data_IF_349360131461
#
_entry.id   IF_349360131461
#
_cell.length_a   1.000
_cell.length_b   1.000
_cell.length_c   1.000
_cell.angle_alpha   90.00
_cell.angle_beta   90.00
_cell.angle_gamma   90.00
#
_symmetry.space_group_name_H-M   'P 1'
#
loop_
_entity.id
_entity.type
_entity.pdbx_description
1 polymer ?
#
# COMPACT_ATOMS: atom_id res chain seq x y z
N UNK A 1 11.03 -64.21 23.23
CA UNK A 1 12.24 -63.49 23.38
C UNK A 1 13.61 -62.91 22.24
N UNK A 2 12.63 -62.84 21.31
CA UNK A 2 13.04 -62.23 19.53
C UNK A 2 12.08 -61.12 18.91
N UNK A 3 11.19 -60.85 19.45
CA UNK A 3 10.05 -59.98 18.84
C UNK A 3 9.98 -58.65 19.63
N UNK A 4 10.75 -58.25 20.34
CA UNK A 4 11.21 -56.89 21.24
C UNK A 4 12.38 -56.23 20.49
N UNK A 5 13.19 -57.09 19.88
CA UNK A 5 14.21 -55.96 19.16
C UNK A 5 14.43 -55.35 17.69
N UNK A 6 13.01 -56.09 17.20
CA UNK A 6 13.21 -55.37 15.52
C UNK A 6 12.59 -54.06 15.77
N UNK A 7 11.33 -53.63 16.75
CA UNK A 7 10.75 -52.27 16.83
C UNK A 7 10.94 -51.01 16.92
N UNK A 8 12.78 -51.03 17.44
CA UNK A 8 13.26 -50.01 18.20
C UNK A 8 14.70 -49.37 17.47
N UNK A 9 14.69 -49.77 15.99
CA UNK A 9 15.64 -49.53 15.21
C UNK A 9 14.78 -49.05 14.22
N UNK A 10 13.55 -48.54 13.36
CA UNK A 10 12.84 -48.26 13.18
C UNK A 10 12.44 -46.62 13.58
N UNK A 11 12.40 -46.35 14.57
CA UNK A 11 12.07 -44.92 15.35
C UNK A 11 13.16 -43.76 14.96
N UNK A 12 14.41 -43.70 14.31
CA UNK A 12 15.55 -42.88 14.03
C UNK A 12 16.13 -42.47 12.84
N UNK A 13 14.78 -42.20 12.31
CA UNK A 13 15.65 -41.41 10.90
C UNK A 13 14.25 -40.81 10.49
N UNK A 14 13.57 -39.90 11.04
CA UNK A 14 12.33 -39.00 10.82
C UNK A 14 12.59 -37.73 11.40
N UNK A 15 14.51 -36.62 10.85
CA UNK A 15 14.80 -35.57 11.80
C UNK A 15 15.51 -34.84 10.65
N UNK A 16 15.55 -35.61 9.58
CA UNK A 16 15.90 -34.48 8.28
C UNK A 16 15.10 -33.59 7.85
N UNK A 17 13.87 -33.25 8.42
CA UNK A 17 13.38 -32.35 7.39
C UNK A 17 13.94 -30.94 7.04
N UNK A 18 13.73 -30.69 5.72
CA UNK A 18 14.38 -30.12 4.98
C UNK A 18 14.66 -28.37 5.67
N UNK A 19 15.18 -28.21 6.80
CA UNK A 19 15.82 -26.75 7.09
C UNK A 19 16.68 -26.15 5.69
N UNK A 20 16.00 -26.14 4.39
CA UNK A 20 16.14 -24.92 3.24
C UNK A 20 16.60 -23.93 4.30
N UNK A 21 17.75 -23.34 4.85
CA UNK A 21 18.38 -22.10 5.24
C UNK A 21 17.41 -21.57 3.78
N UNK A 22 16.98 -20.71 3.80
CA UNK A 22 16.20 -20.01 2.73
C UNK A 22 18.06 -18.96 3.24
N UNK A 23 18.56 -18.33 2.24
CA UNK A 23 19.78 -17.84 2.23
C UNK A 23 19.07 -16.89 1.57
N UNK A 24 17.73 -16.00 3.17
CA UNK A 24 17.48 -14.72 2.85
C UNK A 24 18.66 -14.03 2.22
N UNK A 25 18.64 -13.15 0.83
CA UNK A 25 19.72 -12.46 0.25
C UNK A 25 20.29 -11.38 1.66
N UNK A 26 21.48 -11.58 2.06
CA UNK A 26 21.51 -10.50 2.84
C UNK A 26 21.50 -9.37 2.46
N UNK A 27 20.18 -8.46 3.19
CA UNK A 27 20.33 -7.08 3.00
C UNK A 27 21.82 -6.15 2.73
N UNK A 28 21.33 -5.29 2.00
CA UNK A 28 22.46 -4.50 1.77
C UNK A 28 23.16 -3.50 2.80
N UNK A 29 23.95 -2.82 3.38
CA UNK A 29 24.06 -1.74 4.31
C UNK A 29 22.93 -0.68 4.00
N UNK A 30 22.73 -0.05 2.39
CA UNK A 30 21.93 0.70 2.61
C UNK A 30 20.37 0.38 2.72
N UNK A 31 20.08 -0.79 2.69
CA UNK A 31 18.72 -1.49 2.52
C UNK A 31 18.55 -0.97 4.16
N UNK A 32 19.50 -1.76 5.29
CA UNK A 32 19.06 -1.65 6.65
C UNK A 32 19.14 -0.37 7.13
N UNK A 33 19.67 0.67 6.36
CA UNK A 33 19.26 1.98 7.63
C UNK A 33 17.95 2.51 6.56
N UNK A 34 17.97 2.29 5.36
CA UNK A 34 16.73 2.69 5.31
C UNK A 34 15.52 1.94 5.87
N UNK A 35 15.81 0.79 6.32
CA UNK A 35 15.28 0.06 7.37
C UNK A 35 14.44 0.73 8.44
N UNK A 36 15.57 1.55 9.06
CA UNK A 36 15.61 2.15 10.19
C UNK A 36 14.96 3.76 10.09
N UNK A 37 15.01 4.26 8.89
CA UNK A 37 13.99 5.82 8.14
C UNK A 37 12.48 4.76 8.44
N UNK A 38 12.42 4.04 7.45
CA UNK A 38 10.97 3.43 7.10
C UNK A 38 10.62 2.88 8.54
N UNK A 39 10.94 2.20 10.04
CA UNK A 39 10.08 2.42 11.07
C UNK A 39 9.37 3.10 11.50
N UNK A 40 10.62 4.51 11.46
CA UNK A 40 10.29 5.74 12.22
C UNK A 40 9.05 6.38 10.86
N UNK A 41 9.69 6.78 10.00
CA UNK A 41 8.10 7.45 9.14
C UNK A 41 6.78 6.29 9.54
N UNK A 42 6.51 4.89 9.61
CA UNK A 42 5.56 4.68 10.25
C UNK A 42 4.88 5.03 10.96
N UNK A 43 5.65 4.88 12.46
CA UNK A 43 5.76 5.69 13.91
C UNK A 43 4.72 6.64 13.65
N UNK A 44 5.67 7.74 12.84
CA UNK A 44 5.20 9.11 12.52
C UNK A 44 3.85 9.26 11.75
N UNK A 45 3.59 8.41 10.69
CA UNK A 45 2.32 8.33 10.30
C UNK A 45 0.88 7.66 11.32
N UNK A 46 1.37 6.86 11.99
CA UNK A 46 0.29 6.22 13.08
C UNK A 46 0.31 7.61 14.44
N UNK A 47 1.36 8.24 14.47
CA UNK A 47 0.81 9.58 15.52
C UNK A 47 0.31 10.64 15.05
N UNK A 48 0.32 11.09 13.90
CA UNK A 48 -0.09 11.90 12.90
C UNK A 48 -1.75 11.32 12.93
N UNK A 49 -2.01 10.11 12.81
CA UNK A 49 -3.36 9.85 12.88
C UNK A 49 -3.98 9.78 14.53
N UNK A 50 -3.29 10.22 15.23
CA UNK A 50 -4.43 10.92 16.44
C UNK A 50 -4.78 12.37 16.18
N UNK A 51 -4.27 13.18 15.20
CA UNK A 51 -4.80 14.73 15.27
C UNK A 51 -5.09 14.53 13.99
N UNK A 52 -5.22 13.88 12.96
CA UNK A 52 -6.21 13.41 11.60
C UNK A 52 -6.46 11.94 11.61
N UNK A 53 -7.59 11.75 11.81
CA UNK A 53 -8.15 10.13 12.01
C UNK A 53 -8.14 9.44 10.90
N UNK A 54 -7.98 9.68 9.89
CA UNK A 54 -8.87 9.14 8.13
C UNK A 54 -7.58 9.20 7.70
N UNK A 55 -6.33 9.85 8.41
CA UNK A 55 -4.64 9.78 7.51
C UNK A 55 -4.27 8.25 7.60
N UNK A 56 -4.53 7.20 8.69
CA UNK A 56 -4.17 5.84 8.40
C UNK A 56 -5.43 4.84 8.37
N UNK A 57 -5.73 4.70 7.42
CA UNK A 57 -7.42 3.09 7.31
C UNK A 57 -7.10 2.53 8.06
N UNK A 58 -6.02 1.66 7.87
CA UNK A 58 -5.48 0.15 8.77
C UNK A 58 -4.16 0.22 9.03
N UNK A 59 -3.94 -0.05 10.45
CA UNK A 59 -2.54 -0.58 10.92
C UNK A 59 -2.88 -2.11 11.36
N UNK A 60 -1.95 -2.69 10.41
CA UNK A 60 -1.69 -4.44 10.27
C UNK A 60 -0.14 -4.55 10.95
N UNK A 61 0.68 -3.60 11.25
CA UNK A 61 2.08 -4.07 12.00
C UNK A 61 2.14 -4.21 13.64
N UNK A 62 3.23 -4.75 14.38
CA UNK A 62 3.30 -4.20 15.55
C UNK A 62 2.90 -3.49 16.65
N UNK A 63 2.03 -4.18 17.38
CA UNK A 63 1.18 -3.46 18.41
C UNK A 63 1.81 -2.19 19.03
N UNK A 64 3.01 -2.60 19.24
CA UNK A 64 4.17 -1.81 20.19
C UNK A 64 4.65 -0.46 19.59
N UNK A 65 4.03 -0.44 18.16
CA UNK A 65 4.32 0.90 17.14
C UNK A 65 3.07 1.65 17.48
N UNK A 66 1.57 1.52 17.79
CA UNK A 66 0.84 2.58 18.37
C UNK A 66 1.05 3.46 19.05
N UNK A 67 0.42 4.39 18.90
CA UNK A 67 1.50 5.52 19.66
C UNK A 67 0.40 5.65 20.79
N UNK A 68 0.88 6.33 21.69
CA UNK A 68 0.43 6.51 22.78
C UNK A 68 -0.41 7.84 23.39
N UNK A 69 -1.82 7.88 22.77
CA UNK A 69 -2.31 8.86 22.55
C UNK A 69 -2.25 9.89 24.39
N UNK A 70 -1.63 10.51 24.57
CA UNK A 70 -1.51 11.58 25.60
C UNK A 70 -2.39 12.94 25.41
N UNK A 71 -2.68 13.77 24.26
CA UNK A 71 -2.75 14.58 24.31
C UNK A 71 -4.47 15.14 23.73
N UNK A 72 -5.12 13.63 24.34
CA UNK A 72 -6.75 14.23 24.04
C UNK A 72 -7.13 14.60 22.87
N UNK A 73 -6.01 14.09 21.48
CA UNK A 73 -5.98 14.78 20.03
C UNK A 73 -5.85 16.13 19.98
N UNK A 74 -5.68 16.74 20.56
CA UNK A 74 -5.49 18.38 20.64
C UNK A 74 -4.32 18.35 19.86
N UNK A 75 -4.19 19.43 18.64
CA UNK A 75 -3.47 20.40 17.83
C UNK A 75 -3.03 21.42 18.62
N UNK A 76 -1.66 21.54 18.86
CA UNK A 76 -1.47 22.37 19.53
C UNK A 76 0.15 23.35 18.74
N UNK A 77 0.74 23.86 19.16
CA UNK A 77 2.17 24.86 18.28
C UNK A 77 3.44 23.73 18.62
N UNK A 78 3.06 23.32 20.08
CA UNK A 78 4.50 21.83 20.48
C UNK A 78 4.25 20.51 19.84
N UNK A 79 2.86 20.40 19.88
CA UNK A 79 2.20 18.96 18.82
C UNK A 79 3.34 19.29 17.05
N UNK A 80 3.21 20.26 16.98
CA UNK A 80 3.30 21.40 15.47
C UNK A 80 4.48 21.04 15.47
N UNK A 81 5.34 21.51 16.20
CA UNK A 81 6.56 22.09 16.15
C UNK A 81 7.63 20.49 16.64
N UNK A 82 6.87 19.46 17.38
CA UNK A 82 7.14 17.84 17.28
C UNK A 82 7.08 17.14 16.33
N UNK A 83 6.15 17.09 15.78
CA UNK A 83 5.98 16.37 14.20
C UNK A 83 6.85 16.92 13.09
N UNK A 84 6.48 18.38 13.07
CA UNK A 84 7.68 18.70 12.26
C UNK A 84 9.45 18.32 12.39
N UNK A 85 9.88 18.64 13.58
CA UNK A 85 11.37 18.45 13.51
C UNK A 85 11.61 16.63 13.48
N UNK A 86 10.41 15.74 13.91
CA UNK A 86 10.17 14.26 13.62
C UNK A 86 10.97 14.11 11.93
N UNK A 87 9.95 14.56 11.21
CA UNK A 87 9.95 14.82 9.40
C UNK A 87 10.85 15.16 8.98
N UNK A 88 11.72 16.27 9.61
CA UNK A 88 12.31 16.85 8.87
C UNK A 88 13.96 16.17 9.35
N UNK A 89 14.45 15.33 10.44
CA UNK A 89 15.01 14.96 11.11
C UNK A 89 14.96 13.38 10.08
N UNK A 90 13.92 12.96 9.73
CA UNK A 90 13.70 12.05 9.16
C UNK A 90 14.66 11.89 7.37
N UNK A 91 14.38 13.23 6.81
CA UNK A 91 14.09 13.86 5.51
C UNK A 91 16.15 13.94 5.56
N UNK A 92 16.74 14.61 6.32
CA UNK A 92 17.76 14.37 7.09
C UNK A 92 18.49 13.46 6.96
N UNK A 93 18.29 12.55 7.40
CA UNK A 93 19.01 11.26 7.85
C UNK A 93 18.75 10.67 6.60
N UNK A 94 17.62 10.07 5.67
CA UNK A 94 17.40 9.81 4.01
C UNK A 94 18.30 10.75 3.31
N UNK A 95 18.33 12.06 2.95
CA UNK A 95 19.13 12.54 2.61
C UNK A 95 20.76 12.07 2.72
N UNK A 96 21.39 11.87 3.35
CA UNK A 96 22.66 11.82 4.15
C UNK A 96 22.45 10.50 3.22
N UNK A 97 21.92 9.24 2.71
CA UNK A 97 21.92 7.71 2.43
C UNK A 97 22.40 8.38 0.76
N UNK A 98 21.85 9.35 -0.19
CA UNK A 98 22.10 9.58 -0.71
C UNK A 98 23.86 9.25 -1.59
N UNK A 99 24.48 9.15 -0.60
CA UNK A 99 25.83 9.15 -1.18
C UNK A 99 26.27 7.61 -1.31
N UNK A 100 25.60 6.56 -1.14
CA UNK A 100 25.82 5.17 -1.05
C UNK A 100 25.51 4.92 -2.74
N UNK A 101 26.41 4.02 -3.15
CA UNK A 101 25.86 2.91 -4.14
C UNK A 101 25.03 2.04 -3.82
N UNK A 102 23.76 2.58 -4.74
CA UNK A 102 22.35 1.92 -4.80
C UNK A 102 22.41 1.09 -5.59
N UNK A 103 21.79 0.11 -6.28
CA UNK A 103 21.43 -0.66 -6.65
C UNK A 103 19.30 0.04 -7.71
N UNK A 104 19.58 -0.59 -8.35
CA UNK A 104 18.06 0.28 -9.09
C UNK A 104 16.70 -0.33 -7.89
N UNK A 105 16.76 -1.59 -7.17
CA UNK A 105 15.55 -1.73 -6.20
C UNK A 105 15.90 -0.57 -4.80
N UNK A 106 16.96 -0.45 -4.50
CA UNK A 106 17.66 0.51 -3.67
C UNK A 106 17.11 1.70 -4.05
N UNK A 107 17.67 2.40 -5.12
CA UNK A 107 17.12 3.78 -6.14
C UNK A 107 15.80 4.15 -6.19
N UNK A 108 14.62 2.99 -5.81
CA UNK A 108 13.52 3.16 -6.06
C UNK A 108 13.08 3.14 -4.77
N UNK A 109 13.29 2.16 -3.88
CA UNK A 109 12.74 2.14 -2.33
C UNK A 109 13.33 3.70 -1.57
N UNK A 110 14.35 4.09 -2.04
CA UNK A 110 14.78 5.29 -1.47
C UNK A 110 14.17 6.76 -2.15
N UNK A 111 13.30 6.78 -3.58
CA UNK A 111 12.11 7.89 -4.25
C UNK A 111 11.06 7.33 -3.37
N UNK A 112 10.33 6.26 -3.02
CA UNK A 112 9.38 6.09 -2.81
C UNK A 112 9.78 6.37 -1.21
N UNK A 113 10.49 6.23 0.00
CA UNK A 113 10.38 6.76 1.32
C UNK A 113 10.37 8.29 1.31
N UNK A 114 11.56 8.76 0.71
CA UNK A 114 11.66 10.16 0.40
C UNK A 114 10.40 10.99 -0.18
N UNK A 115 9.09 10.33 -1.12
CA UNK A 115 7.83 10.62 -1.36
C UNK A 115 7.25 10.81 0.19
N UNK A 116 6.79 9.67 0.44
CA UNK A 116 6.11 9.42 1.94
C UNK A 116 6.77 10.40 2.72
N UNK A 117 7.87 11.18 3.35
CA UNK A 117 8.11 11.65 4.08
C UNK A 117 7.81 13.61 3.24
N UNK A 118 7.84 13.49 2.30
CA UNK A 118 7.46 14.75 2.06
C UNK A 118 5.97 14.82 2.11
N UNK A 119 5.40 13.89 1.65
CA UNK A 119 3.21 13.89 1.75
C UNK A 119 3.52 13.77 3.29
N UNK A 120 4.19 13.02 4.19
CA UNK A 120 4.33 13.52 5.72
C UNK A 120 4.16 15.20 6.11
N UNK A 121 5.18 15.83 5.60
CA UNK A 121 5.22 17.14 6.04
C UNK A 121 4.27 18.07 5.55
N UNK A 122 3.85 17.57 4.40
CA UNK A 122 2.65 18.43 3.74
C UNK A 122 0.75 18.45 4.67
N UNK A 123 1.38 17.05 5.27
CA UNK A 123 -0.04 16.51 6.18
C UNK A 123 -0.02 17.33 7.11
N UNK A 124 1.61 17.69 8.08
CA UNK A 124 1.81 18.90 9.19
C UNK A 124 1.44 19.71 8.76
N UNK A 125 1.35 20.31 8.05
CA UNK A 125 1.07 21.90 7.49
C UNK A 125 -0.43 22.33 7.43
N UNK A 126 -1.00 20.78 6.77
CA UNK A 126 -2.51 20.84 6.49
C UNK A 126 -2.92 21.50 8.41
N UNK A 127 -2.59 20.26 9.20
CA UNK A 127 -2.82 19.97 10.41
C UNK A 127 -2.74 21.54 11.21
N UNK A 128 -1.27 21.98 10.93
CA UNK A 128 -1.30 23.32 11.10
C UNK A 128 -1.97 24.40 10.75
N UNK A 129 -2.78 24.54 9.69
CA UNK A 129 -3.88 24.84 9.28
C UNK A 129 -3.52 25.53 7.98
N UNK A 130 -2.44 25.51 7.44
CA UNK A 130 -2.06 25.68 5.89
C UNK A 130 -3.23 25.16 4.68
N UNK A 131 -3.20 26.08 3.96
CA UNK A 131 -4.25 26.00 2.81
C UNK A 131 -3.29 25.71 1.36
N UNK A 132 -3.73 24.97 0.92
CA UNK A 132 -2.87 24.65 -0.24
C UNK A 132 -4.27 25.07 -1.49
N UNK A 133 -3.84 25.04 -2.78
CA UNK A 133 -4.63 24.80 -4.00
C UNK A 133 -5.13 23.18 -4.13
N UNK A 134 -5.83 22.87 -4.60
CA UNK A 134 -6.17 21.34 -5.01
C UNK A 134 -4.87 20.86 -6.07
N UNK A 135 -4.04 21.50 -6.89
CA UNK A 135 -2.78 21.29 -7.08
C UNK A 135 -1.82 20.50 -6.68
N UNK A 136 -1.49 21.73 -5.61
CA UNK A 136 -0.42 21.63 -4.89
C UNK A 136 -0.70 20.54 -3.54
N UNK A 137 -2.12 20.67 -3.07
CA UNK A 137 -2.47 19.08 -2.33
C UNK A 137 -2.18 17.92 -3.28
N UNK A 138 -2.65 17.59 -4.13
CA UNK A 138 -2.32 16.73 -5.13
C UNK A 138 -0.85 16.30 -5.57
N UNK A 139 -0.28 17.28 -5.43
CA UNK A 139 1.11 16.76 -5.60
C UNK A 139 2.12 16.98 -4.82
N UNK A 140 1.59 17.14 -3.24
CA UNK A 140 2.40 17.12 -2.08
C UNK A 140 2.07 15.79 -1.58
N UNK A 141 0.92 15.50 -1.24
CA UNK A 141 -0.03 13.98 -0.80
C UNK A 141 0.03 12.76 -1.44
N UNK A 142 0.31 13.51 -2.84
CA UNK A 142 -0.32 12.20 -3.14
C UNK A 142 1.04 11.77 -4.42
N UNK A 143 2.14 13.04 -4.52
CA UNK A 143 2.79 13.22 -6.19
C UNK A 143 1.98 13.07 -7.43
N UNK A 144 0.94 13.96 -7.68
CA UNK A 144 0.23 13.60 -8.86
C UNK A 144 -0.13 14.92 -9.14
N UNK A 145 -0.27 15.09 -10.63
CA UNK A 145 -0.64 15.98 -11.05
C UNK A 145 -1.40 15.87 -12.10
N UNK A 146 -2.93 16.69 -11.57
CA UNK A 146 -4.13 16.47 -12.06
C UNK A 146 -4.08 16.96 -13.31
N UNK A 147 -4.61 16.06 -14.55
CA UNK A 147 -4.85 17.14 -15.84
C UNK A 147 -6.14 17.73 -15.44
N UNK A 148 -6.16 19.27 -16.20
CA UNK A 148 -6.73 20.14 -16.59
C UNK A 148 -7.34 19.92 -18.18
N UNK A 149 -8.70 20.31 -18.10
CA UNK A 149 -9.71 19.71 -19.22
C UNK A 149 -10.48 20.69 -19.42
N UNK A 150 -10.63 21.29 -20.25
CA UNK A 150 -11.99 22.23 -20.36
C UNK A 150 -13.33 21.48 -20.33
N UNK A 151 -14.68 22.10 -20.46
CA UNK A 151 -15.89 21.86 -20.59
C UNK A 151 -16.41 21.16 -21.90
N UNK A 152 -15.45 21.45 -22.66
CA UNK A 152 -15.24 20.85 -23.89
C UNK A 152 -15.13 19.52 -24.27
N UNK A 153 -13.97 19.57 -23.79
CA UNK A 153 -13.41 17.83 -23.96
C UNK A 153 -14.46 16.67 -23.10
N UNK A 154 -15.11 17.37 -22.06
CA UNK A 154 -16.14 16.70 -21.36
C UNK A 154 -17.50 16.09 -22.78
N UNK A 155 -17.71 17.09 -22.44
CA UNK A 155 -18.74 17.14 -23.73
C UNK A 155 -18.79 16.46 -25.26
N UNK A 156 -17.43 16.15 -25.95
CA UNK A 156 -16.81 15.44 -26.54
C UNK A 156 -17.03 14.01 -26.19
N UNK A 157 -16.65 13.74 -24.89
CA UNK A 157 -16.77 12.29 -24.54
C UNK A 157 -18.56 11.87 -24.01
N UNK A 158 -19.09 12.74 -23.89
CA UNK A 158 -20.77 12.41 -23.75
C UNK A 158 -21.37 12.22 -25.08
N UNK A 159 -20.49 13.13 -25.62
CA UNK A 159 -21.58 12.70 -27.33
C UNK A 159 -20.74 11.28 -27.86
N UNK A 160 -19.67 10.65 -27.92
CA UNK A 160 -19.23 9.58 -27.77
C UNK A 160 -19.91 8.52 -27.45
N UNK A 161 -19.93 8.75 -25.86
CA UNK A 161 -20.67 7.83 -25.01
C UNK A 161 -22.25 7.63 -25.60
N UNK A 162 -22.82 9.07 -26.16
CA UNK A 162 -24.56 8.82 -26.42
C UNK A 162 -24.50 8.42 -28.08
N UNK A 163 -23.56 8.24 -28.71
CA UNK A 163 -23.22 7.19 -29.72
C UNK A 163 -23.14 5.77 -29.98
N UNK A 164 -22.24 5.64 -28.81
CA UNK A 164 -22.07 4.18 -28.56
C UNK A 164 -23.17 3.03 -27.65
N UNK A 165 -23.44 4.29 -26.85
CA UNK A 165 -24.72 3.25 -25.89
C UNK A 165 -25.81 2.73 -26.75
N UNK A 166 -26.32 2.09 -26.85
CA UNK A 166 -27.54 1.47 -27.02
C UNK A 166 -29.12 2.21 -26.76
N UNK A 167 -29.73 1.80 -27.22
CA UNK A 167 -31.15 2.59 -26.46
C UNK A 167 -31.25 4.11 -27.11
N UNK A 168 -32.54 4.64 -26.43
CA UNK A 168 -33.18 5.71 -27.16
C UNK A 168 -33.25 6.66 -25.38
N UNK A 169 -32.82 8.06 -25.63
CA UNK A 169 -33.44 8.59 -24.40
C UNK A 169 -31.95 9.45 -23.91
N UNK A 170 -32.47 9.97 -22.39
CA UNK A 170 -31.30 10.24 -21.75
C UNK A 170 -30.07 9.03 -21.18
N UNK A 171 -28.88 10.04 -21.83
CA UNK A 171 -27.64 9.24 -21.88
C UNK A 171 -27.50 8.44 -20.31
N UNK A 172 -27.69 9.30 -19.00
CA UNK A 172 -27.07 8.65 -17.75
C UNK A 172 -28.29 7.56 -17.65
N UNK A 173 -29.47 7.19 -18.16
CA UNK A 173 -30.47 6.71 -18.08
C UNK A 173 -29.98 5.35 -18.70
N UNK A 174 -29.41 5.57 -20.02
CA UNK A 174 -29.02 4.15 -20.93
C UNK A 174 -27.79 4.16 -20.37
N UNK A 175 -26.80 4.18 -19.67
CA UNK A 175 -25.48 3.91 -19.04
C UNK A 175 -25.93 2.77 -17.75
N UNK A 176 -26.64 3.57 -17.20
CA UNK A 176 -27.20 2.68 -15.92
C UNK A 176 -27.97 1.40 -15.83
N UNK A 177 -28.55 1.44 -17.71
CA UNK A 177 -29.32 0.42 -17.94
C UNK A 177 -28.42 -0.12 -18.79
N UNK A 178 -27.43 -0.41 -18.95
CA UNK A 178 -27.06 -1.07 -19.95
C UNK A 178 -25.54 -1.56 -18.24
N UNK A 179 -24.88 -0.74 -17.15
CA UNK A 179 -24.38 -1.42 -16.23
C UNK A 179 -25.30 -2.16 -15.40
N UNK A 180 -26.60 -2.11 -15.43
CA UNK A 180 -27.32 -2.76 -14.57
C UNK A 180 -27.48 -4.37 -15.49
N UNK A 181 -27.21 -4.28 -16.57
CA UNK A 181 -26.80 -5.72 -16.84
C UNK A 181 -25.75 -6.55 -16.62
N UNK A 182 -25.00 -6.62 -16.09
CA UNK A 182 -23.61 -6.95 -15.66
C UNK A 182 -23.66 -7.04 -14.21
N UNK A 183 -24.72 -6.20 -13.36
CA UNK A 183 -25.15 -6.76 -11.96
C UNK A 183 -25.44 -8.24 -11.60
N UNK A 184 -24.60 -8.84 -10.81
CA UNK A 184 -24.15 -10.80 -10.51
C UNK A 184 -25.66 -11.03 -9.50
N UNK A 185 -26.28 -11.36 -9.57
CA UNK A 185 -26.93 -11.52 -8.54
C UNK A 185 -26.61 -12.13 -7.43
N UNK A 186 -26.93 -11.88 -6.56
CA UNK A 186 -26.45 -12.56 -5.12
C UNK A 186 -25.61 -13.61 -4.96
N UNK A 187 -27.46 -14.57 -4.95
CA UNK A 187 -27.21 -16.26 -5.00
C UNK A 187 -26.22 -16.88 -5.84
N UNK A 188 -25.43 -16.18 -7.00
CA UNK A 188 -24.22 -16.40 -7.51
C UNK A 188 -22.93 -15.71 -7.84
N UNK A 189 -22.56 -15.06 -6.64
CA UNK A 189 -21.61 -14.11 -6.08
C UNK A 189 -20.39 -15.18 -6.52
N UNK A 190 -20.56 -16.48 -5.64
CA UNK A 190 -19.94 -17.64 -5.13
C UNK A 190 -19.12 -18.25 -6.64
N UNK A 191 -20.09 -18.59 -7.18
CA UNK A 191 -20.04 -19.79 -8.63
C UNK A 191 -19.28 -18.88 -9.34
N UNK A 192 -19.86 -16.69 -9.64
CA UNK A 192 -18.65 -15.92 -10.52
C UNK A 192 -17.40 -15.87 -10.04
N UNK A 193 -17.33 -15.65 -8.98
CA UNK A 193 -16.17 -15.17 -8.14
C UNK A 193 -14.98 -16.70 -8.29
N UNK A 194 -15.13 -17.52 -7.82
CA UNK A 194 -14.63 -18.64 -7.63
C UNK A 194 -14.42 -19.19 -9.64
N UNK A 195 -15.43 -19.12 -9.95
CA UNK A 195 -14.61 -18.80 -12.10
C UNK A 195 -13.64 -17.65 -12.63
N UNK A 196 -13.94 -16.97 -11.93
CA UNK A 196 -12.42 -16.10 -12.42
C UNK A 196 -11.69 -16.19 -11.63
N UNK A 197 -11.19 -16.39 -10.47
CA UNK A 197 -10.22 -16.81 -9.60
C UNK A 197 -9.58 -17.94 -10.46
N UNK A 198 -10.14 -18.87 -10.48
CA UNK A 198 -9.75 -19.97 -11.14
C UNK A 198 -9.43 -19.93 -12.63
N UNK A 199 -9.54 -18.90 -13.67
CA UNK A 199 -8.74 -18.47 -14.81
C UNK A 199 -7.69 -17.67 -14.37
N UNK A 200 -7.98 -16.59 -13.53
CA UNK A 200 -7.20 -16.10 -12.73
C UNK A 200 -5.45 -16.76 -12.72
N UNK A 201 -5.74 -17.62 -12.05
CA UNK A 201 -4.84 -18.85 -11.61
C UNK A 201 -4.06 -19.27 -12.58
N UNK A 202 -5.33 -19.73 -13.41
CA UNK A 202 -4.79 -20.84 -14.78
C UNK A 202 -3.86 -19.77 -15.62
N UNK A 203 -4.16 -18.74 -15.87
CA UNK A 203 -3.14 -17.97 -16.88
C UNK A 203 -1.82 -17.52 -16.22
N UNK A 204 -1.84 -16.99 -14.68
CA UNK A 204 -0.95 -16.76 -14.20
C UNK A 204 0.20 -17.71 -13.37
N UNK A 205 -0.25 -18.80 -13.48
CA UNK A 205 0.90 -19.95 -13.30
C UNK A 205 1.47 -20.32 -14.59
N UNK A 206 1.13 -20.04 -15.59
CA UNK A 206 1.66 -20.16 -17.04
C UNK A 206 3.15 -19.22 -16.73
N UNK A 207 3.28 -18.36 -16.28
CA UNK A 207 4.33 -16.88 -15.94
C UNK A 207 4.71 -17.04 -14.67
N UNK A 208 4.00 -17.06 -13.75
CA UNK A 208 4.80 -16.93 -12.33
C UNK A 208 4.58 -18.57 -11.47
N UNK A 209 5.55 -18.63 -11.14
CA UNK A 209 5.50 -20.04 -10.34
C UNK A 209 4.93 -19.71 -9.04
N UNK A 210 3.90 -19.96 -8.78
CA UNK A 210 3.45 -19.92 -7.23
C UNK A 210 3.45 -20.63 -5.80
N UNK A 211 3.87 -20.34 -4.93
CA UNK A 211 3.84 -21.44 -3.55
C UNK A 211 2.75 -22.30 -3.51
N UNK A 212 2.48 -23.47 -3.30
CA UNK A 212 0.81 -23.89 -2.95
C UNK A 212 0.24 -23.40 -2.19
N UNK A 213 -1.10 -23.30 -2.25
CA UNK A 213 -2.10 -22.67 -1.21
C UNK A 213 -2.14 -20.82 -1.68
N UNK A 214 -1.44 -20.32 -2.37
CA UNK A 214 -1.76 -18.72 -2.54
C UNK A 214 -2.17 -18.78 -3.88
N UNK A 215 -2.95 -17.19 -3.92
CA UNK A 215 -3.47 -16.64 -4.39
C UNK A 215 -3.29 -15.71 -5.33
#
# INVERSE_FOLDING_TARGET
MIRILVTLVLSGIILLGCSEKTNLPQKGELELKMNDVAEQYVKLALEIGIYKPDYVDAYYGPEEWKPVNTSNNQVDSNVIASLTGKVDDLLNKLEALGEYQATGLETQRYRFLYKQLLSVKGMISIIAGGEFSFDMEAKILYDAEPPHHSPEHFQNILDELDETLPGEGKLSKRLNDFRNQFIIPEKNLDAVFTAALNECRNRTSKYIEMPEGES
#
